data_IF_278915293535
#
_entry.id   IF_278915293535
#
_cell.length_a   1.000
_cell.length_b   1.000
_cell.length_c   1.000
_cell.angle_alpha   90.00
_cell.angle_beta   90.00
_cell.angle_gamma   90.00
#
_symmetry.space_group_name_H-M   'P 1'
#
loop_
_entity.id
_entity.type
_entity.pdbx_description
1 polymer ?
#
# COMPACT_ATOMS: atom_id res chain seq x y z
N UNK A 1 24.50 6.21 25.26
CA UNK A 1 23.94 7.94 24.60
C UNK A 1 24.34 8.39 23.83
N UNK A 2 26.20 8.92 24.26
CA UNK A 2 26.37 9.80 23.36
C UNK A 2 26.68 9.29 21.73
N UNK A 3 26.66 8.12 21.15
CA UNK A 3 26.58 7.48 19.88
C UNK A 3 25.66 7.99 19.16
N UNK A 4 24.25 7.93 19.60
CA UNK A 4 22.94 8.44 19.28
C UNK A 4 22.62 9.58 18.85
N UNK A 5 23.13 10.16 20.36
CA UNK A 5 22.95 12.15 20.01
C UNK A 5 24.12 12.45 19.25
N UNK A 6 25.39 12.08 18.88
CA UNK A 6 25.81 12.34 17.62
C UNK A 6 25.82 11.97 16.57
N UNK A 7 24.96 10.86 16.35
CA UNK A 7 24.04 10.84 14.90
C UNK A 7 22.66 11.54 14.60
N UNK A 8 21.89 12.26 15.92
CA UNK A 8 21.19 13.13 15.91
C UNK A 8 21.68 14.37 15.17
N UNK A 9 22.61 14.82 15.30
CA UNK A 9 23.02 15.86 14.70
C UNK A 9 23.54 16.21 13.44
N UNK A 10 23.26 14.95 12.38
CA UNK A 10 23.34 14.89 11.02
C UNK A 10 21.59 14.76 10.23
N UNK A 11 20.75 14.95 11.19
CA UNK A 11 19.47 14.58 10.73
C UNK A 11 18.70 15.83 10.81
N UNK A 12 17.56 15.97 9.90
CA UNK A 12 17.48 16.00 8.75
C UNK A 12 18.64 15.82 7.65
N UNK A 13 18.80 14.43 6.45
CA UNK A 13 20.50 14.91 5.84
C UNK A 13 19.44 15.67 4.58
N UNK A 14 20.01 17.22 4.40
CA UNK A 14 19.59 17.89 3.80
C UNK A 14 19.53 17.55 2.10
N UNK A 15 20.37 17.32 1.85
CA UNK A 15 20.12 16.41 0.17
C UNK A 15 18.89 15.42 -0.23
N UNK A 16 18.43 14.87 0.36
CA UNK A 16 17.44 14.11 0.71
C UNK A 16 16.32 14.49 0.68
N UNK A 17 15.84 15.64 1.13
CA UNK A 17 14.60 16.62 1.21
C UNK A 17 14.00 16.64 -0.73
N UNK A 18 14.31 16.78 -1.37
CA UNK A 18 13.80 16.50 -2.15
C UNK A 18 13.18 15.50 -3.01
N UNK A 19 14.11 14.19 -2.70
CA UNK A 19 13.58 12.89 -2.81
C UNK A 19 11.98 12.85 -1.64
N UNK A 20 11.98 13.23 -0.79
CA UNK A 20 10.80 13.61 0.37
C UNK A 20 9.52 14.31 -0.48
N UNK A 21 10.03 15.25 -0.47
CA UNK A 21 8.46 15.73 -1.61
C UNK A 21 8.12 15.45 -2.74
N UNK A 22 9.03 14.33 -3.39
CA UNK A 22 8.44 13.92 -4.94
C UNK A 22 7.94 12.96 -4.16
N UNK A 23 7.96 11.59 -3.32
CA UNK A 23 7.44 10.75 -2.75
C UNK A 23 6.38 11.32 -2.07
N UNK A 24 6.03 12.31 -1.45
CA UNK A 24 4.68 12.95 -1.03
C UNK A 24 3.70 13.40 -2.22
N UNK A 25 4.35 13.95 -3.25
CA UNK A 25 3.31 14.35 -4.72
C UNK A 25 3.08 12.93 -4.87
N UNK A 26 3.87 12.11 -5.27
CA UNK A 26 4.08 10.99 -6.04
C UNK A 26 2.91 10.07 -5.58
N UNK A 27 2.75 10.05 -3.43
CA UNK A 27 1.41 9.48 -3.21
C UNK A 27 0.03 10.28 -3.03
N UNK A 28 0.35 11.45 -2.98
CA UNK A 28 -1.08 11.93 -3.54
C UNK A 28 -1.37 11.79 -4.81
N UNK A 29 -0.82 12.01 -6.23
CA UNK A 29 -1.10 11.88 -7.56
C UNK A 29 -1.88 10.46 -7.46
N UNK A 30 -1.06 9.25 -7.06
CA UNK A 30 -1.24 7.57 -6.80
C UNK A 30 -2.80 7.63 -6.07
N UNK A 31 -3.00 8.85 -5.21
CA UNK A 31 -4.39 8.28 -4.45
C UNK A 31 -5.61 8.60 -5.26
N UNK A 32 -5.12 10.20 -5.96
CA UNK A 32 -6.43 10.69 -6.54
C UNK A 32 -6.30 9.84 -7.68
N UNK A 33 -5.30 9.20 -8.89
CA UNK A 33 -5.59 8.56 -9.86
C UNK A 33 -6.59 7.46 -9.57
N UNK A 34 -6.00 6.23 -8.37
CA UNK A 34 -6.76 5.57 -8.05
C UNK A 34 -8.07 5.50 -7.53
N UNK A 35 -8.21 6.85 -7.01
CA UNK A 35 -10.18 7.43 -6.45
C UNK A 35 -10.37 7.28 -7.82
N UNK A 36 -10.13 8.01 -9.18
CA UNK A 36 -10.66 8.23 -10.23
C UNK A 36 -11.29 6.89 -10.78
N UNK A 37 -9.86 6.19 -10.59
CA UNK A 37 -10.52 5.16 -11.46
C UNK A 37 -11.33 3.70 -11.38
N UNK A 38 -11.32 3.51 -10.39
CA UNK A 38 -11.99 2.60 -9.08
C UNK A 38 -13.49 2.78 -9.59
N UNK A 39 -14.00 4.34 -9.76
CA UNK A 39 -15.43 4.50 -10.04
C UNK A 39 -15.63 4.09 -12.03
N UNK A 40 -14.72 3.84 -12.58
CA UNK A 40 -14.61 3.52 -13.99
C UNK A 40 -14.79 2.32 -14.21
N UNK A 41 -13.49 1.45 -13.74
CA UNK A 41 -13.57 0.10 -13.74
C UNK A 41 -13.60 -0.98 -12.41
N UNK A 42 -14.80 -1.80 -12.54
CA UNK A 42 -14.96 -2.15 -11.67
C UNK A 42 -14.00 -3.38 -10.98
N UNK A 43 -13.79 -2.56 -9.36
CA UNK A 43 -13.08 -3.82 -8.38
C UNK A 43 -13.63 -4.05 -7.18
N UNK A 44 -13.67 -5.89 -7.25
CA UNK A 44 -14.77 -6.07 -5.98
C UNK A 44 -12.90 -6.85 -4.51
N UNK A 45 -13.95 -6.52 -3.36
CA UNK A 45 -12.48 -7.16 -2.18
C UNK A 45 -13.52 -8.25 -2.11
N UNK A 46 -12.66 -9.11 -1.18
CA UNK A 46 -13.32 -10.46 -0.67
C UNK A 46 -13.53 -10.03 0.70
N UNK A 47 -15.10 -10.09 0.94
CA UNK A 47 -15.52 -9.73 2.62
C UNK A 47 -14.81 -10.57 3.80
N UNK A 48 -14.54 -11.56 3.50
CA UNK A 48 -13.71 -12.37 4.36
C UNK A 48 -12.08 -12.54 4.15
N UNK A 49 -11.67 -12.28 3.32
CA UNK A 49 -10.19 -12.34 3.47
C UNK A 49 -9.65 -11.31 2.63
N UNK A 50 -8.42 -10.95 2.74
CA UNK A 50 -7.81 -9.80 1.74
C UNK A 50 -7.47 -10.21 0.17
N UNK A 51 -8.39 -11.26 -0.74
CA UNK A 51 -8.34 -10.55 -1.61
C UNK A 51 -8.99 -9.42 -2.46
N UNK A 52 -8.55 -9.09 -4.05
CA UNK A 52 -8.89 -8.07 -4.56
C UNK A 52 -9.15 -8.35 -5.71
N UNK A 53 -9.98 -8.33 -6.70
CA UNK A 53 -9.98 -8.47 -8.33
C UNK A 53 -10.20 -7.00 -9.21
N UNK A 54 -10.05 -7.04 -9.90
CA UNK A 54 -10.76 -6.26 -10.91
C UNK A 54 -11.20 -6.74 -11.93
N UNK A 55 -12.60 -6.40 -12.41
CA UNK A 55 -13.08 -7.03 -13.39
C UNK A 55 -14.82 -7.08 -13.42
N UNK A 56 -15.29 -7.00 -14.98
CA UNK A 56 -16.45 -7.16 -14.26
C UNK A 56 -17.46 -7.65 -13.51
N UNK A 57 -16.77 -9.16 -13.15
CA UNK A 57 -17.28 -9.94 -11.62
C UNK A 57 -16.17 -10.54 -11.42
N UNK A 58 -16.12 -10.58 -9.42
CA UNK A 58 -15.25 -11.42 -9.12
C UNK A 58 -14.91 -12.84 -9.87
N UNK A 59 -13.87 -13.48 -9.40
CA UNK A 59 -13.23 -14.75 -9.88
C UNK A 59 -13.84 -15.98 -9.00
N UNK A 60 -13.98 -16.90 -9.61
CA UNK A 60 -14.42 -18.27 -9.12
C UNK A 60 -13.78 -19.53 -8.46
N UNK A 61 -11.99 -18.42 -8.72
CA UNK A 61 -10.65 -19.69 -7.80
C UNK A 61 -11.03 -19.88 -6.57
N UNK A 62 -11.02 -21.20 -6.26
CA UNK A 62 -11.34 -21.57 -4.48
C UNK A 62 -10.11 -21.29 -4.14
N UNK A 63 -9.76 -20.29 -3.62
CA UNK A 63 -8.53 -19.52 -3.03
C UNK A 63 -9.11 -18.56 -1.73
N UNK A 64 -10.25 -18.40 -1.47
CA UNK A 64 -11.00 -17.84 0.08
C UNK A 64 -9.81 -18.83 0.78
N UNK A 65 -9.69 -18.03 2.15
CA UNK A 65 -9.19 -18.23 3.52
C UNK A 65 -10.50 -18.50 4.17
N UNK A 66 -11.50 -17.67 4.00
CA UNK A 66 -12.55 -17.35 4.95
C UNK A 66 -12.17 -16.81 6.33
N UNK A 67 -13.55 -16.08 7.20
CA UNK A 67 -12.62 -15.89 8.48
C UNK A 67 -12.35 -16.46 9.28
N UNK A 68 -11.81 -16.66 10.12
CA UNK A 68 -11.51 -17.40 11.47
C UNK A 68 -11.71 -18.25 11.73
N UNK A 69 -11.08 -19.92 11.32
CA UNK A 69 -11.55 -21.24 11.45
C UNK A 69 -12.97 -21.74 10.67
N UNK A 70 -13.17 -20.97 9.29
CA UNK A 70 -14.11 -21.35 8.77
C UNK A 70 -13.42 -22.44 7.57
N UNK A 71 -14.26 -23.43 6.75
CA UNK A 71 -13.72 -24.20 5.69
C UNK A 71 -12.49 -23.07 4.92
N UNK A 72 -11.81 -23.72 4.16
CA UNK A 72 -10.91 -23.78 3.57
C UNK A 72 -11.05 -23.67 1.74
N UNK A 73 -10.38 -23.06 0.74
CA UNK A 73 -10.76 -23.53 -0.27
C UNK A 73 -12.32 -22.72 -0.86
N UNK A 74 -12.54 -21.63 -0.49
CA UNK A 74 -14.27 -21.50 -1.12
C UNK A 74 -14.13 -20.70 -2.50
N UNK A 75 -15.33 -20.38 -3.08
CA UNK A 75 -15.00 -19.27 -4.18
C UNK A 75 -15.82 -18.25 -2.80
N UNK A 76 -14.74 -17.12 -3.15
CA UNK A 76 -15.10 -15.97 -2.52
C UNK A 76 -16.54 -14.98 -2.31
N UNK A 77 -16.74 -14.41 -1.64
CA UNK A 77 -18.50 -13.35 -1.36
C UNK A 77 -17.50 -11.95 -1.50
N UNK A 78 -18.14 -11.51 -2.84
CA UNK A 78 -17.44 -10.23 -3.27
C UNK A 78 -18.19 -8.90 -2.84
N UNK A 79 -17.61 -7.97 -2.80
CA UNK A 79 -18.21 -6.30 -2.04
C UNK A 79 -17.34 -5.53 -3.21
N UNK A 80 -18.08 -4.60 -3.03
CA UNK A 80 -17.79 -3.59 -4.01
C UNK A 80 -16.07 -2.89 -3.38
N UNK A 81 -15.09 -2.74 -3.92
CA UNK A 81 -14.12 -2.29 -2.75
C UNK A 81 -13.71 -0.61 -2.87
N UNK A 82 -12.98 -1.15 -1.84
CA UNK A 82 -12.33 0.64 -1.27
C UNK A 82 -11.23 1.07 -1.78
N UNK A 83 -10.80 2.44 -1.78
CA UNK A 83 -9.67 2.43 -2.23
C UNK A 83 -8.19 2.12 -1.20
N UNK A 84 -8.72 1.82 -0.05
CA UNK A 84 -7.71 1.16 0.97
C UNK A 84 -7.89 -0.57 0.92
N UNK A 85 -8.37 -1.09 -0.25
CA UNK A 85 -8.39 -2.37 -0.71
C UNK A 85 -7.55 -2.37 -2.02
N UNK A 86 -6.93 -1.45 -2.37
CA UNK A 86 -5.82 -1.56 -3.67
C UNK A 86 -4.82 -1.05 -2.67
N UNK A 87 -4.37 0.52 -2.67
CA UNK A 87 -3.75 0.86 -1.59
C UNK A 87 -3.66 0.89 0.00
N UNK A 88 -2.96 -0.30 0.44
CA UNK A 88 -2.98 -1.11 1.94
C UNK A 88 -2.43 0.37 2.47
N UNK A 89 -2.95 0.93 3.46
CA UNK A 89 -3.14 1.59 4.40
C UNK A 89 -2.41 0.97 5.64
N UNK A 90 -0.76 1.96 5.66
CA UNK A 90 0.08 1.75 6.72
C UNK A 90 0.39 2.60 8.02
N UNK A 91 0.18 2.64 8.81
CA UNK A 91 0.58 3.60 9.97
C UNK A 91 1.74 3.63 10.62
N UNK A 92 2.51 4.76 11.10
CA UNK A 92 3.04 5.01 12.24
C UNK A 92 2.78 5.69 13.46
N UNK A 93 3.60 5.83 13.95
CA UNK A 93 3.62 6.55 15.35
C UNK A 93 4.54 8.47 14.95
N UNK A 94 3.64 9.03 14.77
CA UNK A 94 4.66 10.56 14.64
C UNK A 94 5.49 10.87 16.06
N UNK A 95 6.65 11.30 15.40
CA UNK A 95 7.96 11.63 16.25
C UNK A 95 8.04 13.16 15.87
N UNK A 96 8.42 13.81 16.95
CA UNK A 96 9.18 15.09 16.75
C UNK A 96 10.14 14.96 15.82
N UNK A 97 10.92 13.77 16.27
CA UNK A 97 12.69 13.82 15.77
C UNK A 97 13.02 12.50 15.62
N UNK A 98 13.81 11.82 15.09
CA UNK A 98 14.20 10.60 14.72
C UNK A 98 14.98 9.79 15.51
N UNK A 99 15.41 10.42 16.24
CA UNK A 99 16.04 10.22 17.49
C UNK A 99 15.57 10.86 18.77
N UNK A 100 14.10 10.22 19.32
CA UNK A 100 13.77 10.86 20.70
C UNK A 100 13.63 9.44 21.48
N UNK A 101 13.23 9.50 22.43
CA UNK A 101 12.25 8.71 23.33
C UNK A 101 11.89 7.69 23.04
N UNK A 102 11.82 6.51 23.42
CA UNK A 102 10.57 5.15 22.67
C UNK A 102 9.30 5.68 23.08
N UNK A 103 8.76 5.37 22.73
CA UNK A 103 7.16 5.46 23.08
C UNK A 103 6.76 4.67 23.68
N UNK A 104 5.88 4.29 24.72
CA UNK A 104 6.12 3.51 25.84
C UNK A 104 4.46 2.96 25.04
N UNK A 105 3.86 2.33 25.89
CA UNK A 105 3.05 1.44 26.03
C UNK A 105 1.58 2.43 26.93
N UNK A 106 1.41 3.37 27.36
CA UNK A 106 0.67 4.23 28.02
C UNK A 106 0.60 5.22 27.76
N UNK A 107 1.86 5.72 26.57
CA UNK A 107 2.01 6.93 25.59
C UNK A 107 1.21 6.46 24.67
N UNK A 108 1.12 5.62 24.17
CA UNK A 108 0.57 4.68 22.65
C UNK A 108 -0.83 5.79 21.95
N UNK A 109 -1.56 6.62 23.38
CA UNK A 109 -2.97 7.74 22.63
C UNK A 109 -2.30 8.89 22.71
N UNK A 110 -1.38 9.50 23.60
CA UNK A 110 -0.62 10.40 23.51
C UNK A 110 0.65 10.65 22.33
N UNK A 111 0.38 10.01 21.19
CA UNK A 111 1.09 9.69 19.84
C UNK A 111 -0.07 9.94 18.43
N UNK A 112 0.36 10.59 18.05
CA UNK A 112 -0.46 10.79 16.40
C UNK A 112 -0.05 9.25 15.87
N UNK A 113 -1.18 8.45 15.47
CA UNK A 113 -0.75 8.15 14.30
C UNK A 113 -1.00 8.41 12.89
N UNK A 114 0.15 8.51 11.82
CA UNK A 114 -0.18 8.96 10.57
C UNK A 114 0.26 8.36 9.63
N UNK A 115 0.39 8.48 8.09
CA UNK A 115 0.69 7.64 7.48
C UNK A 115 2.27 6.86 7.08
N UNK A 116 2.91 5.84 7.37
CA UNK A 116 4.23 5.74 7.46
C UNK A 116 4.62 6.64 6.59
N UNK A 117 4.71 6.36 5.24
CA UNK A 117 5.24 7.37 4.33
C UNK A 117 5.47 8.80 4.30
N UNK A 118 3.96 9.04 5.58
CA UNK A 118 4.02 10.48 5.34
C UNK A 118 4.73 10.77 6.43
N UNK A 119 4.71 9.76 7.55
CA UNK A 119 6.01 10.04 8.37
C UNK A 119 7.92 10.00 8.77
N UNK A 120 7.91 8.87 7.15
CA UNK A 120 9.37 9.02 6.63
C UNK A 120 9.76 10.38 6.31
N UNK A 121 8.83 11.19 5.50
CA UNK A 121 8.39 12.30 4.65
C UNK A 121 8.83 13.59 5.89
N UNK A 122 8.34 13.51 6.99
CA UNK A 122 8.85 14.69 8.05
C UNK A 122 9.95 14.07 8.53
N UNK A 123 10.33 13.00 8.89
CA UNK A 123 11.36 12.85 9.52
C UNK A 123 13.12 13.21 8.46
N UNK A 124 12.69 13.22 7.25
CA UNK A 124 13.05 13.43 6.15
C UNK A 124 13.40 15.24 5.97
N UNK A 125 13.09 16.02 6.63
CA UNK A 125 12.98 17.27 6.62
C UNK A 125 11.98 17.71 6.15
N UNK A 126 10.58 17.42 5.59
CA UNK A 126 9.49 17.70 4.77
C UNK A 126 8.82 18.99 6.07
N UNK A 127 8.29 20.31 6.11
CA UNK A 127 7.73 21.29 6.88
C UNK A 127 6.26 20.52 6.01
N UNK A 128 5.71 20.21 8.04
CA UNK A 128 4.31 19.78 8.35
C UNK A 128 3.47 20.89 7.54
N UNK A 129 3.52 22.04 7.14
CA UNK A 129 3.01 22.50 6.74
C UNK A 129 3.13 22.57 5.01
N UNK A 130 3.75 22.04 4.18
CA UNK A 130 4.15 21.71 2.80
C UNK A 130 2.70 21.01 2.28
N UNK A 131 2.13 21.71 1.79
CA UNK A 131 0.81 21.29 1.03
C UNK A 131 0.84 19.90 0.35
N UNK A 132 1.49 19.49 0.32
CA UNK A 132 1.52 17.75 -0.02
C UNK A 132 1.30 17.20 1.39
N UNK A 133 1.92 17.37 2.60
CA UNK A 133 2.02 16.73 3.44
C UNK A 133 0.33 16.78 4.38
N UNK A 134 -0.03 18.11 3.98
CA UNK A 134 -1.58 18.52 4.66
C UNK A 134 -2.83 17.62 3.85
N UNK A 135 -2.25 17.35 2.12
CA UNK A 135 -3.16 16.57 1.35
C UNK A 135 -3.40 15.23 1.54
N UNK A 136 -1.60 14.57 2.39
CA UNK A 136 -1.73 13.16 2.29
C UNK A 136 -2.22 12.75 3.93
N UNK A 137 -1.98 13.91 4.89
CA UNK A 137 -2.72 13.23 6.44
C UNK A 137 -3.99 13.79 6.64
N UNK A 138 -5.02 14.41 5.58
CA UNK A 138 -6.42 15.03 5.49
C UNK A 138 -7.18 13.89 5.16
N UNK A 139 -6.63 12.62 4.65
CA UNK A 139 -7.69 11.93 3.45
C UNK A 139 -7.85 10.71 5.04
N UNK A 140 -9.31 10.98 5.53
CA UNK A 140 -10.41 9.90 5.57
C UNK A 140 -11.11 10.04 4.56
N UNK A 141 -11.28 10.02 3.54
CA UNK A 141 -12.09 9.95 2.66
C UNK A 141 -13.41 8.94 2.82
N UNK A 142 -13.80 8.92 4.03
CA UNK A 142 -15.17 8.35 4.42
C UNK A 142 -16.38 9.19 3.64
N UNK A 143 -16.68 8.81 2.62
CA UNK A 143 -18.62 9.35 1.89
C UNK A 143 -18.21 10.81 1.56
N UNK A 144 -18.01 11.12 0.63
CA UNK A 144 -18.48 12.31 -0.26
C UNK A 144 -19.35 11.56 -0.91
N UNK A 145 -20.61 11.62 -0.27
CA UNK A 145 -22.18 11.63 -1.09
C UNK A 145 -21.57 12.52 -2.24
N UNK A 146 -20.39 12.67 -3.05
CA UNK A 146 -20.55 13.24 -4.41
C UNK A 146 -21.59 12.47 -5.32
N UNK A 147 -22.50 12.68 -5.14
CA UNK A 147 -23.97 13.40 -6.81
C UNK A 147 -23.16 13.79 -7.51
N UNK A 148 -22.06 13.63 -8.03
CA UNK A 148 -21.60 14.25 -8.90
C UNK A 148 -21.57 13.40 -10.21
N UNK A 149 -22.32 13.35 -10.80
CA UNK A 149 -23.00 12.95 -11.95
C UNK A 149 -22.09 12.14 -12.93
N UNK A 150 -21.63 10.48 -12.73
CA UNK A 150 -21.16 10.25 -13.34
C UNK A 150 -20.89 10.15 -15.16
N UNK A 151 -19.99 11.61 -15.46
CA UNK A 151 -20.03 12.20 -16.78
C UNK A 151 -18.68 10.58 -17.20
N UNK A 152 -19.25 9.86 -18.05
CA UNK A 152 -18.47 9.11 -18.53
C UNK A 152 -17.00 10.32 -19.66
N UNK A 153 -16.07 9.97 -18.73
CA UNK A 153 -14.85 10.05 -18.78
C UNK A 153 -14.46 10.01 -20.27
N UNK A 154 -14.05 10.93 -21.28
CA UNK A 154 -13.54 10.11 -22.86
C UNK A 154 -11.96 9.14 -22.41
N UNK A 155 -12.10 8.15 -23.14
CA UNK A 155 -11.33 6.86 -22.80
C UNK A 155 -9.95 7.44 -22.75
N UNK A 156 -9.48 8.60 -23.95
CA UNK A 156 -8.00 8.97 -23.79
C UNK A 156 -7.66 10.02 -22.74
N UNK A 157 -8.64 10.14 -21.61
CA UNK A 157 -8.33 10.94 -20.52
C UNK A 157 -8.33 9.83 -19.62
N UNK A 158 -8.96 8.46 -19.38
CA UNK A 158 -9.19 7.57 -18.14
C UNK A 158 -7.30 6.73 -18.87
N UNK A 159 -7.42 6.85 -19.87
CA UNK A 159 -5.69 6.34 -19.81
C UNK A 159 -4.59 7.51 -19.83
N UNK A 160 -4.54 8.20 -20.14
CA UNK A 160 -3.61 9.30 -19.25
C UNK A 160 -3.48 9.62 -17.73
N UNK A 161 -5.03 9.45 -17.05
CA UNK A 161 -4.78 9.34 -15.87
C UNK A 161 -4.13 7.93 -14.96
N UNK A 162 -3.94 6.97 -15.61
CA UNK A 162 -3.77 5.58 -15.65
C UNK A 162 -2.26 5.40 -16.09
N UNK A 163 -2.08 6.24 -16.60
CA UNK A 163 -0.71 6.46 -17.01
C UNK A 163 0.29 7.35 -15.83
N UNK A 164 -0.50 8.18 -15.17
CA UNK A 164 0.21 9.31 -14.69
C UNK A 164 0.36 8.42 -13.35
N UNK A 165 -1.21 7.84 -12.89
CA UNK A 165 -1.19 6.99 -11.47
C UNK A 165 0.04 5.72 -11.76
N UNK A 166 0.39 5.60 -12.63
CA UNK A 166 1.44 3.91 -12.65
C UNK A 166 2.36 4.65 -12.77
N UNK A 167 2.89 6.29 -13.35
CA UNK A 167 4.29 6.69 -12.90
C UNK A 167 4.28 7.18 -11.36
N UNK A 168 3.50 8.07 -10.70
CA UNK A 168 3.36 7.74 -9.49
C UNK A 168 3.50 6.77 -8.56
N UNK A 169 2.99 5.44 -8.77
CA UNK A 169 2.79 4.45 -8.02
C UNK A 169 4.63 3.82 -8.18
N UNK A 170 5.31 4.25 -9.46
CA UNK A 170 6.69 3.61 -9.40
C UNK A 170 7.67 4.62 -9.03
N UNK A 171 7.44 6.10 -8.69
CA UNK A 171 8.32 7.45 -8.28
C UNK A 171 8.15 6.97 -6.65
N UNK A 172 6.67 7.06 -6.56
CA UNK A 172 6.36 6.46 -4.70
C UNK A 172 7.23 5.63 -4.02
N UNK A 173 6.94 4.49 -4.97
CA UNK A 173 7.93 2.83 -4.35
C UNK A 173 9.36 3.06 -4.67
N UNK A 174 10.45 3.40 -5.18
CA UNK A 174 11.39 4.18 -5.88
C UNK A 174 12.29 4.93 -4.26
N UNK A 175 11.00 6.27 -4.69
CA UNK A 175 11.93 7.54 -3.26
C UNK A 175 11.57 7.16 -2.25
N UNK A 176 10.61 6.26 -1.63
CA UNK A 176 10.44 5.35 -0.60
C UNK A 176 11.96 4.58 -0.24
N UNK A 177 12.01 3.73 -1.55
CA UNK A 177 13.37 2.94 -1.32
C UNK A 177 14.70 3.76 -1.01
N UNK A 178 15.14 5.00 -1.79
CA UNK A 178 16.20 6.07 -1.58
C UNK A 178 16.05 6.19 -0.13
N UNK A 179 14.52 6.92 0.69
CA UNK A 179 14.72 7.56 1.89
C UNK A 179 14.95 6.14 2.83
N UNK A 180 14.36 4.84 2.87
CA UNK A 180 14.79 4.11 3.63
C UNK A 180 16.65 3.88 3.70
N UNK A 181 17.45 4.05 2.51
CA UNK A 181 19.09 4.19 2.55
C UNK A 181 19.45 4.97 3.99
N UNK A 182 18.65 6.29 4.03
CA UNK A 182 19.15 7.14 4.97
C UNK A 182 18.64 7.30 6.10
N UNK A 183 17.06 6.90 6.16
CA UNK A 183 16.48 7.12 7.32
C UNK A 183 15.53 5.49 7.91
N UNK A 184 16.37 5.65 9.22
CA UNK A 184 15.85 4.03 9.56
C UNK A 184 14.49 3.97 9.91
N UNK A 185 13.76 2.67 9.46
CA UNK A 185 12.73 2.34 9.97
C UNK A 185 12.64 0.88 10.05
N UNK A 186 11.82 0.63 11.13
CA UNK A 186 11.42 -1.02 11.65
C UNK A 186 9.98 -1.13 11.36
N UNK A 187 9.85 -2.43 11.09
CA UNK A 187 8.49 -3.51 10.61
C UNK A 187 8.74 -4.66 12.01
N UNK A 188 7.54 -4.79 12.40
CA UNK A 188 7.06 -5.87 13.16
C UNK A 188 6.81 -7.46 12.00
N UNK A 189 8.03 -8.61 12.53
CA UNK A 189 7.67 -9.63 11.81
C UNK A 189 6.25 -10.09 11.77
N UNK A 190 5.79 -10.33 13.14
CA UNK A 190 4.17 -10.57 12.96
C UNK A 190 2.87 -10.16 12.88
N UNK A 191 3.13 -8.95 12.62
CA UNK A 191 1.76 -7.67 12.53
C UNK A 191 1.97 -6.40 11.56
N UNK A 192 1.42 -6.14 11.12
CA UNK A 192 1.53 -5.03 10.36
C UNK A 192 1.99 -3.60 10.33
N UNK A 193 2.60 -3.61 12.30
CA UNK A 193 3.12 -2.08 12.55
C UNK A 193 4.44 -1.69 12.17
N UNK A 194 4.35 -0.75 11.76
CA UNK A 194 5.85 0.01 11.52
C UNK A 194 5.98 1.08 12.15
N UNK A 195 7.47 1.59 12.61
CA UNK A 195 8.05 3.06 13.34
C UNK A 195 8.85 2.80 12.14
N UNK A 196 8.58 4.49 11.70
CA UNK A 196 10.08 5.12 11.36
C UNK A 196 10.98 5.81 12.62
N UNK A 197 11.94 5.34 12.60
CA UNK A 197 12.84 4.82 13.88
C UNK A 197 13.83 4.11 13.92
N UNK A 198 14.96 4.29 14.77
CA UNK A 198 15.64 3.18 15.10
C UNK A 198 15.77 1.95 15.84
N UNK A 199 15.01 2.03 16.47
CA UNK A 199 14.41 1.00 17.76
C UNK A 199 13.19 0.68 17.73
N UNK A 200 12.11 1.10 16.74
CA UNK A 200 10.85 1.04 17.48
C UNK A 200 10.15 1.33 18.45
N UNK A 201 8.61 1.37 18.56
CA UNK A 201 8.31 1.56 19.36
C UNK A 201 8.28 0.54 20.70
N UNK A 202 8.07 0.67 21.87
CA UNK A 202 7.16 -0.07 23.36
C UNK A 202 5.62 -0.79 23.38
N UNK A 203 5.09 0.54 22.54
CA UNK A 203 3.34 -0.56 22.70
C UNK A 203 3.30 -1.71 22.19
N UNK A 204 2.54 -2.46 23.27
CA UNK A 204 1.57 -3.39 23.39
C UNK A 204 0.77 -3.36 22.52
N UNK A 205 1.00 -3.39 21.54
CA UNK A 205 -0.24 -3.69 20.36
C UNK A 205 -0.24 -5.20 19.30
N UNK A 206 0.98 -5.79 19.50
CA UNK A 206 1.12 -7.11 18.14
C UNK A 206 0.17 -8.01 18.96
N UNK A 207 -1.20 -8.08 17.95
CA UNK A 207 -2.06 -9.00 18.35
C UNK A 207 -1.82 -10.95 18.37
N UNK A 208 -0.25 -11.25 18.03
CA UNK A 208 -0.18 -12.46 17.67
C UNK A 208 0.45 -13.31 19.25
N UNK A 209 0.79 -12.05 19.92
CA UNK A 209 1.35 -12.63 21.63
C UNK A 209 0.78 -12.00 22.58
N UNK A 210 -0.64 -11.59 22.15
CA UNK A 210 -1.30 -11.11 23.27
C UNK A 210 -1.52 -12.40 25.08
N UNK A 211 -1.36 -13.61 24.48
CA UNK A 211 -1.47 -14.52 25.61
C UNK A 211 -0.22 -15.34 25.87
N UNK A 212 1.07 -14.97 25.05
CA UNK A 212 2.61 -15.16 25.51
C UNK A 212 3.16 -14.71 25.75
N UNK A 213 4.45 -14.84 26.68
CA UNK A 213 5.74 -14.32 27.54
C UNK A 213 5.49 -12.94 27.16
N UNK A 214 5.98 -12.84 25.61
CA UNK A 214 6.15 -11.69 25.25
C UNK A 214 5.03 -10.82 25.30
N UNK A 215 3.98 -10.91 26.06
CA UNK A 215 2.59 -9.94 26.18
C UNK A 215 2.42 -8.84 25.09
N UNK A 216 2.15 -9.31 23.81
CA UNK A 216 1.97 -8.01 22.73
C UNK A 216 3.10 -7.28 22.28
N UNK A 217 4.45 -7.44 22.88
CA UNK A 217 5.57 -6.65 21.92
C UNK A 217 5.83 -7.10 21.28
N UNK A 218 6.35 -6.10 20.32
CA UNK A 218 6.83 -6.07 18.97
C UNK A 218 7.84 -6.90 18.40
N UNK A 219 8.34 -7.59 17.43
CA UNK A 219 9.71 -8.08 16.81
C UNK A 219 10.00 -7.44 15.99
N UNK A 220 10.46 -6.34 16.21
CA UNK A 220 11.17 -5.36 14.91
C UNK A 220 12.20 -5.74 14.17
N UNK A 221 11.96 -5.85 12.98
CA UNK A 221 13.27 -6.09 11.70
C UNK A 221 13.44 -4.72 11.26
N UNK A 222 14.61 -4.41 10.30
CA UNK A 222 14.60 -3.53 9.04
C UNK A 222 13.15 -3.43 8.28
N UNK A 223 12.99 -2.06 7.71
CA UNK A 223 12.00 -2.28 7.27
C UNK A 223 12.17 -2.15 5.49
N UNK A 224 11.44 -2.51 4.85
CA UNK A 224 11.91 -2.89 3.16
C UNK A 224 10.61 -2.02 2.91
N UNK A 225 10.67 -1.27 1.21
CA UNK A 225 9.86 -0.86 0.51
C UNK A 225 8.28 -1.45 0.82
N UNK A 226 7.98 -2.81 0.85
CA UNK A 226 6.88 -3.45 0.79
C UNK A 226 6.02 -2.83 1.90
N UNK A 227 7.06 -2.74 3.32
CA UNK A 227 6.68 -2.68 4.78
C UNK A 227 5.37 -1.38 4.85
N UNK A 228 6.03 -0.10 4.11
CA UNK A 228 5.99 1.15 3.86
C UNK A 228 4.32 1.11 2.51
N UNK A 229 4.78 0.31 1.93
CA UNK A 229 3.96 0.38 0.45
C UNK A 229 3.85 -0.74 -0.23
N UNK A 230 3.09 -1.31 0.63
CA UNK A 230 2.59 -3.00 0.70
C UNK A 230 1.90 -2.86 -0.80
N UNK A 231 2.16 -4.06 -1.96
CA UNK A 231 1.58 -3.89 -3.57
C UNK A 231 0.46 -4.96 -2.85
N UNK A 232 -0.47 -4.60 -3.14
CA UNK A 232 -1.81 -5.80 -3.07
C UNK A 232 -1.49 -6.64 -4.39
N UNK A 233 -1.57 -7.76 -3.86
CA UNK A 233 -1.64 -8.75 -5.41
C UNK A 233 -2.95 -9.00 -5.51
N UNK A 234 -3.39 -9.35 -6.88
CA UNK A 234 -4.23 -9.51 -7.60
C UNK A 234 -4.26 -10.40 -8.89
N UNK A 235 -5.14 -11.41 -9.20
CA UNK A 235 -5.21 -12.08 -10.21
C UNK A 235 -5.08 -11.47 -11.59
N UNK A 236 -4.32 -11.12 -12.44
CA UNK A 236 -4.38 -10.44 -13.99
C UNK A 236 -4.80 -11.74 -14.84
N UNK A 237 -6.03 -11.25 -15.54
CA UNK A 237 -6.78 -11.86 -16.50
C UNK A 237 -5.60 -11.36 -17.55
N UNK A 238 -5.31 -12.20 -18.43
CA UNK A 238 -4.90 -11.94 -19.87
C UNK A 238 -5.87 -12.29 -21.33
N UNK A 239 -5.67 -11.01 -21.99
CA UNK A 239 -6.63 -11.36 -23.39
C UNK A 239 -6.92 -12.87 -23.59
N UNK A 240 -6.15 -13.78 -23.38
CA UNK A 240 -6.49 -15.31 -23.74
C UNK A 240 -6.82 -15.94 -22.67
N UNK A 241 -7.04 -15.59 -21.65
CA UNK A 241 -7.93 -16.35 -20.54
C UNK A 241 -9.29 -15.76 -20.50
N UNK A 242 -10.09 -16.52 -19.58
CA UNK A 242 -11.77 -16.74 -19.86
C UNK A 242 -11.87 -15.57 -19.09
N UNK A 243 -13.40 -14.90 -19.71
CA UNK A 243 -13.63 -14.07 -19.01
C UNK A 243 -13.78 -13.98 -17.10
N UNK A 244 -13.81 -15.19 -16.84
CA UNK A 244 -13.90 -15.36 -15.35
C UNK A 244 -13.41 -16.39 -15.16
N UNK A 245 -12.19 -15.79 -14.06
CA UNK A 245 -10.88 -16.74 -13.84
C UNK A 245 -11.34 -18.09 -12.96
N UNK A 246 -11.71 -19.35 -13.53
CA UNK A 246 -11.80 -20.80 -12.52
C UNK A 246 -10.60 -21.20 -12.18
N UNK A 247 -10.53 -22.72 -11.48
CA UNK A 247 -9.70 -23.28 -10.97
C UNK A 247 -8.46 -24.20 -12.15
N UNK A 248 -9.28 -24.25 -12.87
CA UNK A 248 -8.59 -25.30 -14.24
C UNK A 248 -7.51 -24.48 -14.82
N UNK A 249 -7.40 -22.66 -14.96
CA UNK A 249 -6.08 -21.89 -15.37
C UNK A 249 -5.36 -21.45 -14.18
N UNK A 250 -5.62 -21.64 -12.78
CA UNK A 250 -4.97 -21.02 -12.00
C UNK A 250 -3.58 -21.02 -12.10
N UNK A 251 -3.23 -21.79 -12.72
CA UNK A 251 -1.02 -22.09 -12.37
C UNK A 251 -1.28 -21.48 -13.77
N UNK A 252 -2.04 -20.69 -14.83
CA UNK A 252 -1.68 -20.42 -16.16
C UNK A 252 -1.81 -18.90 -16.06
N UNK A 253 -2.57 -18.35 -15.31
CA UNK A 253 -2.69 -16.74 -14.71
C UNK A 253 -1.89 -16.21 -14.87
N UNK A 254 -1.85 -14.74 -14.30
CA UNK A 254 -0.60 -13.72 -14.33
C UNK A 254 -1.58 -13.21 -13.07
N UNK A 255 0.02 -12.43 -12.27
CA UNK A 255 -0.86 -12.01 -10.94
C UNK A 255 0.18 -10.28 -11.23
N UNK A 256 -0.34 -9.10 -10.96
CA UNK A 256 0.05 -7.98 -10.48
C UNK A 256 -0.30 -7.40 -9.50
N UNK A 257 0.53 -6.27 -8.99
CA UNK A 257 -0.11 -5.06 -8.46
C UNK A 257 -1.55 -5.11 -8.37
N UNK A 258 -2.58 -4.41 -7.38
CA UNK A 258 -3.55 -4.17 -8.06
C UNK A 258 -3.65 -2.98 -8.67
N UNK A 259 -2.53 -1.86 -7.93
CA UNK A 259 -2.83 -0.51 -8.83
C UNK A 259 -2.08 -0.27 -10.12
N UNK A 260 -1.27 -1.83 -10.66
CA UNK A 260 -0.50 -1.65 -11.80
C UNK A 260 -1.71 -2.66 -13.17
N UNK A 261 -2.26 -3.60 -12.31
CA UNK A 261 -3.21 -4.39 -13.33
C UNK A 261 -4.34 -3.48 -13.12
N UNK A 262 -4.93 -2.28 -12.30
CA UNK A 262 -6.16 -0.89 -12.93
C UNK A 262 -5.63 -0.75 -13.52
N UNK A 263 -4.39 0.05 -14.21
CA UNK A 263 -3.96 0.82 -14.74
C UNK A 263 -3.63 0.61 -15.87
N UNK A 264 -2.98 -0.90 -16.06
CA UNK A 264 -3.05 -1.62 -17.38
C UNK A 264 -4.58 -1.68 -18.31
N UNK A 265 -6.06 -1.98 -16.94
CA UNK A 265 -7.30 -2.28 -17.53
C UNK A 265 -7.31 -0.97 -18.10
N UNK A 266 -6.96 0.40 -17.66
CA UNK A 266 -7.04 1.80 -18.04
C UNK A 266 -6.68 2.12 -19.09
N UNK A 267 -5.67 0.98 -20.09
CA UNK A 267 -4.26 1.59 -21.39
C UNK A 267 -3.61 2.11 -21.02
N UNK A 268 -3.11 1.93 -19.64
CA UNK A 268 -1.93 2.51 -19.44
C UNK A 268 -0.94 1.45 -19.52
N UNK A 269 0.41 1.25 -20.32
CA UNK A 269 1.62 0.31 -20.76
C UNK A 269 1.97 -0.27 -19.13
N UNK A 270 2.26 -1.63 -18.82
CA UNK A 270 2.54 -1.77 -17.63
C UNK A 270 3.80 -2.05 -17.61
N UNK A 271 5.34 -1.18 -17.00
CA UNK A 271 6.54 -1.63 -17.11
C UNK A 271 6.81 -3.06 -16.76
N UNK A 272 7.82 -3.40 -17.82
CA UNK A 272 8.28 -5.06 -18.24
C UNK A 272 8.75 -5.82 -16.81
N UNK A 273 8.79 -5.14 -16.17
CA UNK A 273 9.51 -5.77 -15.20
C UNK A 273 8.43 -6.59 -14.26
N UNK A 274 6.75 -6.49 -14.67
CA UNK A 274 6.12 -6.97 -14.20
C UNK A 274 5.28 -8.06 -15.29
N UNK A 275 5.94 -8.32 -16.32
CA UNK A 275 5.52 -9.37 -17.53
C UNK A 275 5.44 -10.45 -17.13
N UNK A 276 6.59 -10.64 -16.21
CA UNK A 276 6.80 -12.50 -15.20
C UNK A 276 5.81 -12.27 -14.66
N UNK A 277 5.17 -11.90 -13.92
CA UNK A 277 4.55 -12.02 -12.96
C UNK A 277 2.98 -12.03 -13.08
N UNK A 278 2.76 -11.36 -14.45
CA UNK A 278 1.32 -10.99 -15.00
C UNK A 278 1.53 -11.63 -16.26
N UNK A 279 2.79 -12.31 -16.37
CA UNK A 279 2.37 -13.82 -17.33
C UNK A 279 1.94 -13.47 -18.93
N UNK A 280 2.31 -12.06 -19.61
CA UNK A 280 1.99 -11.20 -20.78
C UNK A 280 2.18 -12.42 -22.12
N UNK A 281 3.11 -13.49 -22.03
CA UNK A 281 3.40 -14.48 -23.04
C UNK A 281 3.50 -15.68 -22.19
N UNK A 282 2.64 -15.94 -21.11
CA UNK A 282 2.74 -17.37 -20.85
C UNK A 282 1.63 -17.53 -21.17
N UNK A 283 1.88 -19.46 -21.06
CA UNK A 283 0.90 -20.52 -22.37
C UNK A 283 -0.47 -20.60 -21.62
N UNK A 284 -1.54 -20.90 -22.25
CA UNK A 284 -2.35 -21.33 -21.61
C UNK A 284 -2.80 -22.44 -20.99
N UNK A 285 -3.83 -22.55 -20.21
CA UNK A 285 -3.99 -23.94 -19.35
C UNK A 285 -4.33 -25.28 -21.24
N UNK A 286 -4.00 -26.22 -21.48
CA UNK A 286 -4.80 -27.28 -22.26
C UNK A 286 -5.88 -26.86 -22.01
N UNK A 287 -6.82 -26.90 -22.41
CA UNK A 287 -8.21 -27.78 -22.49
C UNK A 287 -8.96 -28.96 -22.60
#
# INVERSE_FOLDING_TARGET
MKRIEQRAKDYPVKPTLPVAREVLRARNALYDGVSTLIHHFPVWACKYCPEVYIGEGGHLIQSCHGYRHHSKKKVHEWVKASINDIIVPVESFHLQKMFQNVVRHHERFDHQRIPAVVELCLQAGVDVNDQSVSSSVITPVDNADNNTISQSLPDDDLRLIAKQTLHAWETLRSGVHKLLFVYPARVCKHCSEVHVGPSGHKARACGVFKYETWRGTHFWMKARVDDLVPPKLVWCRRRQDPLILVDEGRDYYGHAPAVVDLCSKAGALAPSKYFCMMKVNGLTASV
#
